data_IF_866420474394
#
_entry.id   IF_866420474394
#
_cell.length_a   1.000
_cell.length_b   1.000
_cell.length_c   1.000
_cell.angle_alpha   90.00
_cell.angle_beta   90.00
_cell.angle_gamma   90.00
#
_symmetry.space_group_name_H-M   'P 1'
#
loop_
_entity.id
_entity.type
_entity.pdbx_description
1 polymer ?
#
# COMPACT_ATOMS: atom_id res chain seq x y z
N UNK A 1 26.76 7.85 0.72
CA UNK A 1 27.23 6.65 0.85
C UNK A 1 28.79 5.88 0.64
N UNK A 2 29.16 6.95 0.80
CA UNK A 2 29.85 7.08 0.39
C UNK A 2 31.43 6.29 1.14
N UNK A 3 31.22 6.84 2.33
CA UNK A 3 32.41 5.72 3.64
C UNK A 3 31.27 4.53 4.60
N UNK A 4 30.08 4.90 4.65
CA UNK A 4 28.62 4.45 4.80
C UNK A 4 28.29 2.88 4.49
N UNK A 5 29.05 2.32 3.54
CA UNK A 5 28.49 0.90 3.43
C UNK A 5 28.62 0.17 3.90
N UNK A 6 29.54 0.29 5.08
CA UNK A 6 29.15 -0.84 6.29
C UNK A 6 28.53 -0.56 7.72
N UNK A 7 27.97 0.80 7.43
CA UNK A 7 27.37 1.26 8.88
C UNK A 7 25.90 1.33 8.47
N UNK A 8 25.39 0.84 9.90
CA UNK A 8 23.60 0.60 9.76
C UNK A 8 23.27 2.32 10.20
N UNK A 9 22.23 2.65 9.84
CA UNK A 9 21.43 4.26 9.62
C UNK A 9 20.05 4.17 10.07
N UNK A 10 19.98 4.42 11.35
CA UNK A 10 18.71 5.37 11.32
C UNK A 10 18.00 6.12 10.81
N UNK A 11 16.75 5.95 10.62
CA UNK A 11 16.12 7.43 9.75
C UNK A 11 14.86 7.61 11.21
N UNK A 12 15.10 9.49 11.22
CA UNK A 12 13.75 9.74 11.87
C UNK A 12 13.51 10.74 11.05
N UNK A 13 12.23 10.85 10.51
CA UNK A 13 11.15 11.65 9.78
C UNK A 13 10.24 12.02 11.09
N UNK A 14 10.28 13.58 10.82
CA UNK A 14 9.13 14.53 11.75
C UNK A 14 8.42 15.98 11.01
N UNK A 15 7.14 16.30 11.32
CA UNK A 15 6.48 16.79 10.52
C UNK A 15 5.46 16.53 9.60
N UNK A 16 5.25 15.22 9.84
CA UNK A 16 4.56 14.71 8.45
C UNK A 16 3.07 14.79 8.85
N UNK A 17 2.77 15.83 7.91
CA UNK A 17 0.95 16.00 8.10
C UNK A 17 0.62 15.39 7.18
N UNK A 18 -0.57 14.60 6.98
CA UNK A 18 -1.38 13.98 6.07
C UNK A 18 -3.20 14.78 5.97
N UNK A 19 -3.50 14.38 4.99
CA UNK A 19 -4.88 15.11 4.49
C UNK A 19 -5.81 13.88 4.02
N UNK A 20 -7.10 13.88 4.61
CA UNK A 20 -7.64 12.94 4.14
C UNK A 20 -9.09 13.15 3.29
N UNK A 21 -9.79 13.30 2.19
CA UNK A 21 -10.83 13.41 1.28
C UNK A 21 -11.39 12.38 0.57
N UNK A 22 -12.90 12.02 1.24
CA UNK A 22 -13.30 10.96 0.51
C UNK A 22 -14.86 11.29 0.96
N UNK A 23 -15.51 10.23 0.01
CA UNK A 23 -17.50 10.08 0.28
C UNK A 23 -17.35 8.18 -0.02
N UNK A 24 -17.92 7.79 0.92
CA UNK A 24 -18.37 6.54 1.40
C UNK A 24 -20.15 6.00 0.80
N UNK A 25 -20.47 5.32 0.36
CA UNK A 25 -21.91 4.99 -0.58
C UNK A 25 -21.76 3.41 0.01
N UNK A 26 -22.71 3.08 0.80
CA UNK A 26 -23.12 1.70 0.90
C UNK A 26 -24.76 1.57 0.74
N UNK A 27 -24.93 -0.26 0.62
CA UNK A 27 -26.08 0.07 0.21
C UNK A 27 -26.58 -1.85 0.07
N UNK A 28 -27.57 -1.88 0.87
CA UNK A 28 -28.35 -3.29 0.72
C UNK A 28 -29.90 -3.35 0.08
N UNK A 29 -29.75 -3.83 -1.32
CA UNK A 29 -31.42 -4.14 -1.83
C UNK A 29 -31.84 -5.35 -1.92
N UNK A 30 -32.92 -5.85 -0.99
CA UNK A 30 -33.67 -7.08 -0.33
C UNK A 30 -33.98 -7.18 -2.21
N UNK A 31 -33.87 -8.64 -3.13
CA UNK A 31 -34.43 -8.84 -4.12
C UNK A 31 -35.31 -9.24 -4.56
N UNK A 32 -35.31 -11.24 -4.10
CA UNK A 32 -36.23 -11.68 -4.42
C UNK A 32 -35.91 -13.35 -3.44
N UNK A 33 -36.83 -14.10 -2.66
CA UNK A 33 -36.57 -15.45 -1.78
C UNK A 33 -35.62 -15.70 -1.24
N UNK A 34 -35.28 -14.42 -0.41
CA UNK A 34 -33.82 -14.36 0.26
C UNK A 34 -32.42 -14.19 -0.50
N UNK A 35 -32.48 -13.24 -1.56
CA UNK A 35 -31.93 -12.74 -2.53
C UNK A 35 -31.22 -11.56 -1.91
N UNK A 36 -30.50 -10.46 -1.57
CA UNK A 36 -29.91 -9.48 -1.38
C UNK A 36 -28.63 -9.17 -2.41
N UNK A 37 -28.67 -7.59 -2.71
CA UNK A 37 -28.26 -7.42 -3.92
C UNK A 37 -27.41 -6.31 -2.75
N UNK A 38 -25.51 -6.18 -2.61
CA UNK A 38 -25.07 -5.67 -1.67
C UNK A 38 -23.96 -4.59 -2.26
N UNK A 39 -24.01 -3.15 -1.99
CA UNK A 39 -23.00 -2.44 -3.09
C UNK A 39 -22.39 -1.40 -2.03
N UNK A 40 -21.08 -1.39 -2.33
CA UNK A 40 -20.54 -0.23 -1.23
C UNK A 40 -19.35 0.46 -2.06
N UNK A 41 -19.36 1.52 -2.15
CA UNK A 41 -18.16 2.44 -3.10
C UNK A 41 -17.68 3.37 -2.18
N UNK A 42 -15.94 3.45 -2.23
CA UNK A 42 -15.04 4.52 -1.34
C UNK A 42 -14.31 5.16 -2.28
N UNK A 43 -14.34 6.09 -2.43
CA UNK A 43 -14.00 7.32 -3.14
C UNK A 43 -12.96 8.13 -2.53
N UNK A 44 -11.42 8.00 -2.23
CA UNK A 44 -10.57 9.13 -1.76
C UNK A 44 -9.54 9.77 -2.30
N UNK A 45 -9.23 11.08 -1.50
CA UNK A 45 -7.75 11.74 -2.05
C UNK A 45 -7.66 12.00 -0.74
N UNK A 46 -6.00 11.15 -0.61
CA UNK A 46 -5.32 10.73 0.85
C UNK A 46 -3.77 11.11 0.46
N UNK A 47 -3.19 12.46 0.74
CA UNK A 47 -2.31 13.24 0.26
C UNK A 47 -1.62 13.31 1.68
N UNK A 48 -0.51 13.56 1.44
CA UNK A 48 0.82 14.50 2.15
C UNK A 48 0.34 15.98 2.52
N UNK A 49 0.35 16.47 3.37
CA UNK A 49 0.04 17.92 3.19
C UNK A 49 1.13 18.93 3.67
N UNK A 50 2.41 18.45 4.32
CA UNK A 50 3.49 18.73 3.97
C UNK A 50 4.76 18.50 4.24
N UNK A 51 5.72 19.37 3.70
CA UNK A 51 6.93 18.54 3.62
C UNK A 51 8.03 18.34 4.79
N UNK A 52 8.12 17.32 5.41
CA UNK A 52 8.42 16.75 6.67
C UNK A 52 10.35 16.86 6.47
N UNK A 53 10.81 16.93 7.76
CA UNK A 53 12.38 17.15 7.85
C UNK A 53 12.78 15.65 8.29
N UNK A 54 13.67 15.02 7.84
CA UNK A 54 14.59 13.82 8.10
C UNK A 54 16.06 13.91 8.77
N UNK A 55 16.17 12.90 9.53
CA UNK A 55 17.77 13.18 9.82
C UNK A 55 17.71 11.22 9.93
N UNK A 56 19.39 11.54 9.83
CA UNK A 56 20.05 10.31 9.51
C UNK A 56 21.41 10.25 10.48
N UNK A 57 21.08 8.97 11.97
CA UNK A 57 21.63 9.01 12.49
C UNK A 57 22.78 7.46 12.32
N UNK A 58 24.02 7.81 12.39
CA UNK A 58 24.87 6.44 12.05
C UNK A 58 24.56 5.65 13.33
N UNK A 59 24.19 4.05 13.60
CA UNK A 59 23.73 3.33 14.44
C UNK A 59 24.60 2.99 15.46
N UNK A 60 25.97 2.84 15.18
CA UNK A 60 27.63 2.71 16.11
C UNK A 60 28.43 4.60 16.54
N UNK A 61 26.96 5.33 16.29
CA UNK A 61 28.12 6.97 17.06
C UNK A 61 27.04 7.81 17.06
N UNK A 62 27.59 8.89 17.92
CA UNK A 62 26.39 10.10 17.74
C UNK A 62 26.56 11.10 16.53
N UNK A 63 26.96 10.05 15.39
CA UNK A 63 27.05 11.44 14.22
C UNK A 63 25.43 11.59 13.93
N UNK A 64 25.40 12.78 13.54
CA UNK A 64 24.51 13.16 12.66
C UNK A 64 25.23 13.10 11.11
N UNK A 65 24.37 12.51 9.96
CA UNK A 65 25.07 11.98 9.13
C UNK A 65 24.09 12.84 7.63
N UNK A 66 22.75 13.73 8.09
CA UNK A 66 22.49 14.54 7.91
C UNK A 66 23.08 15.99 7.53
N UNK A 67 22.92 16.68 6.51
CA UNK A 67 22.83 18.38 6.91
C UNK A 67 21.70 18.53 7.12
N UNK A 68 21.92 19.62 8.36
CA UNK A 68 20.48 20.18 8.70
C UNK A 68 19.47 20.78 7.78
N UNK A 69 20.32 21.56 6.90
CA UNK A 69 20.15 22.25 6.12
C UNK A 69 19.27 21.93 5.15
N UNK A 70 19.70 20.60 4.55
CA UNK A 70 18.89 19.50 3.87
C UNK A 70 18.09 18.47 3.91
N UNK A 71 17.83 18.48 5.10
CA UNK A 71 17.17 17.54 5.55
C UNK A 71 15.16 17.69 4.99
N UNK A 72 14.88 18.63 3.97
CA UNK A 72 13.86 18.74 3.64
C UNK A 72 13.08 17.39 2.79
N UNK A 73 11.74 16.69 2.85
CA UNK A 73 11.89 15.21 2.12
C UNK A 73 10.27 16.10 1.31
N UNK A 74 10.13 16.53 0.25
CA UNK A 74 9.49 17.08 -0.83
C UNK A 74 8.11 15.87 -0.72
N UNK A 75 7.02 15.53 -0.08
CA UNK A 75 6.38 14.67 -0.17
C UNK A 75 4.99 15.72 0.11
N UNK A 76 4.65 16.84 0.06
CA UNK A 76 3.84 17.83 -0.48
C UNK A 76 2.91 17.32 -1.22
N UNK A 77 1.58 17.05 -1.43
CA UNK A 77 0.38 16.60 -2.72
C UNK A 77 0.76 14.99 -2.90
N UNK A 78 1.60 14.42 -2.34
CA UNK A 78 2.06 13.12 -3.18
C UNK A 78 0.79 12.13 -2.52
N UNK A 79 0.61 11.08 -3.03
CA UNK A 79 -0.31 10.23 -2.21
C UNK A 79 0.31 9.43 -1.00
N UNK A 80 -0.57 9.18 -0.13
CA UNK A 80 -0.68 8.48 1.18
C UNK A 80 -0.17 6.72 0.29
N UNK A 81 0.14 5.83 0.65
CA UNK A 81 0.62 4.90 0.34
C UNK A 81 -0.41 3.73 1.33
N UNK A 82 0.21 2.42 0.90
CA UNK A 82 -0.44 1.20 1.29
C UNK A 82 -1.84 1.21 1.54
N UNK A 83 -2.53 1.84 1.04
CA UNK A 83 -4.33 1.95 1.48
C UNK A 83 -4.57 2.05 -0.22
N UNK A 84 -5.76 1.59 -0.93
CA UNK A 84 -6.35 2.17 -2.14
C UNK A 84 -7.29 3.36 -1.64
N UNK A 85 -7.24 3.95 -2.77
CA UNK A 85 -8.18 5.32 -2.31
C UNK A 85 -9.23 5.49 -3.18
N UNK A 86 -9.43 4.17 -4.02
CA UNK A 86 -10.69 3.76 -4.94
C UNK A 86 -10.98 2.37 -4.41
N UNK A 87 -12.25 2.05 -3.64
CA UNK A 87 -12.83 0.72 -3.61
C UNK A 87 -14.31 0.98 -3.74
N UNK A 88 -14.60 -0.58 -4.47
CA UNK A 88 -15.76 -0.70 -4.62
C UNK A 88 -15.94 -2.30 -4.58
N UNK A 89 -17.67 -2.35 -3.98
CA UNK A 89 -17.91 -3.87 -3.67
C UNK A 89 -19.71 -4.26 -4.17
N UNK A 90 -19.12 -4.67 -4.70
CA UNK A 90 -20.38 -5.38 -5.43
C UNK A 90 -20.54 -7.20 -5.29
N UNK A 91 -21.60 -7.44 -4.53
CA UNK A 91 -21.73 -8.53 -4.06
C UNK A 91 -23.12 -8.87 -3.71
N UNK A 92 -23.75 -10.47 -3.73
CA UNK A 92 -25.02 -11.46 -3.46
C UNK A 92 -24.53 -11.90 -2.14
N UNK A 93 -25.88 -11.54 -1.77
CA UNK A 93 -26.32 -12.73 -0.72
C UNK A 93 -27.32 -13.34 -0.35
N UNK A 94 -27.34 -14.47 -0.24
CA UNK A 94 -28.78 -15.67 -0.33
C UNK A 94 -29.22 -16.08 0.79
N UNK A 95 -30.06 -16.02 1.96
CA UNK A 95 -30.33 -17.09 3.07
C UNK A 95 -31.76 -17.77 2.22
N UNK A 96 -31.33 -18.84 2.55
CA UNK A 96 -32.85 -19.20 2.72
C UNK A 96 -33.65 -19.64 4.12
N UNK A 97 -34.81 -20.29 4.05
CA UNK A 97 -35.87 -20.46 4.82
C UNK A 97 -35.54 -22.02 5.80
N UNK A 98 -34.20 -22.60 4.95
CA UNK A 98 -33.81 -23.90 5.82
C UNK A 98 -32.12 -23.80 6.28
N UNK A 99 -32.19 -22.19 6.53
CA UNK A 99 -31.12 -21.80 6.96
C UNK A 99 -29.63 -22.10 6.18
N UNK A 100 -29.20 -22.29 4.77
CA UNK A 100 -28.76 -21.98 4.57
C UNK A 100 -28.01 -20.44 4.35
N UNK A 101 -27.26 -20.08 3.92
CA UNK A 101 -26.68 -18.54 3.55
C UNK A 101 -25.04 -18.98 2.94
N UNK A 102 -25.73 -18.32 1.79
CA UNK A 102 -24.36 -18.01 0.74
C UNK A 102 -24.08 -16.73 0.73
N UNK A 103 -23.09 -16.08 0.23
CA UNK A 103 -22.46 -14.46 -0.55
C UNK A 103 -21.37 -14.86 -1.71
N UNK A 104 -21.46 -14.19 -2.42
CA UNK A 104 -20.23 -13.31 -3.52
C UNK A 104 -20.36 -12.42 -3.76
N UNK A 105 -18.59 -11.82 -3.45
CA UNK A 105 -18.23 -10.69 -3.50
C UNK A 105 -17.45 -10.53 -4.37
N UNK A 106 -17.53 -9.67 -5.39
CA UNK A 106 -16.57 -8.89 -6.22
C UNK A 106 -15.96 -7.57 -5.95
N UNK A 107 -14.89 -7.34 -5.60
CA UNK A 107 -14.22 -6.47 -4.95
C UNK A 107 -13.25 -5.68 -6.11
N UNK A 108 -13.28 -4.21 -6.28
CA UNK A 108 -12.08 -3.30 -7.32
C UNK A 108 -11.67 -2.81 -6.45
N UNK A 109 -10.26 -2.69 -6.62
CA UNK A 109 -9.17 -1.22 -6.30
C UNK A 109 -8.61 -0.52 -7.17
N UNK A 110 -8.52 0.50 -6.78
CA UNK A 110 -7.58 1.34 -7.62
C UNK A 110 -6.95 2.72 -6.27
N UNK A 111 -6.08 3.28 -7.28
CA UNK A 111 -5.19 4.14 -6.77
C UNK A 111 -4.66 4.10 -5.10
N UNK A 112 -3.90 3.08 -5.36
CA UNK A 112 -2.91 2.26 -4.64
C UNK A 112 -1.47 2.51 -4.88
N UNK A 113 -1.01 3.04 -3.54
CA UNK A 113 0.80 3.48 -4.38
C UNK A 113 1.79 3.11 -3.58
N UNK A 114 3.08 2.96 -4.23
CA UNK A 114 3.83 2.41 -2.91
C UNK A 114 4.69 3.40 -1.91
N UNK A 115 5.22 2.26 -0.93
CA UNK A 115 5.68 3.58 0.08
C UNK A 115 6.99 4.25 -0.38
N UNK A 116 6.95 5.88 -0.28
CA UNK A 116 7.69 6.19 -0.85
C UNK A 116 9.18 5.97 0.13
N UNK A 117 10.43 6.19 -0.68
CA UNK A 117 11.59 6.49 0.03
C UNK A 117 12.19 7.99 0.34
N UNK A 118 12.19 8.30 1.22
CA UNK A 118 12.32 9.98 1.55
C UNK A 118 13.81 10.51 0.60
N UNK A 119 14.66 9.86 0.66
CA UNK A 119 16.23 10.05 -0.03
C UNK A 119 15.89 10.68 -1.55
N UNK A 120 14.37 10.13 -1.85
CA UNK A 120 14.74 9.98 -3.35
C UNK A 120 14.18 11.76 -3.53
N UNK A 121 13.46 12.51 -2.70
CA UNK A 121 12.83 13.55 -2.29
C UNK A 121 13.50 14.69 -1.97
N UNK A 122 14.46 14.51 -1.22
CA UNK A 122 15.32 15.29 -0.75
C UNK A 122 15.81 16.65 -1.46
N UNK A 123 17.14 17.49 -1.15
CA UNK A 123 17.41 18.67 -2.32
C UNK A 123 18.80 17.99 -2.54
N UNK A 124 19.30 17.47 -1.84
CA UNK A 124 20.57 16.72 -2.44
C UNK A 124 20.74 16.54 -3.72
N UNK A 125 19.61 15.42 -3.97
CA UNK A 125 18.65 14.71 -4.96
C UNK A 125 18.58 16.31 -6.10
N UNK A 126 17.12 16.74 -5.45
CA UNK A 126 16.88 17.62 -6.28
C UNK A 126 17.68 18.49 -7.59
N UNK A 127 18.86 19.15 -6.39
CA UNK A 127 20.05 19.99 -6.75
C UNK A 127 21.17 19.38 -8.36
N UNK A 128 21.51 18.05 -7.69
CA UNK A 128 22.17 17.09 -8.87
C UNK A 128 21.66 16.89 -9.84
N UNK A 129 19.96 17.28 -9.85
CA UNK A 129 19.71 17.17 -11.45
C UNK A 129 19.63 18.26 -12.42
N UNK A 130 20.17 18.99 -11.77
CA UNK A 130 20.29 20.52 -12.33
C UNK A 130 21.29 21.02 -13.87
N UNK A 131 22.16 19.72 -13.96
CA UNK A 131 23.51 20.05 -13.97
C UNK A 131 23.22 19.46 -16.23
N UNK A 132 22.17 18.80 -16.48
CA UNK A 132 22.43 18.06 -17.96
C UNK A 132 20.76 17.82 -17.97
N UNK A 133 19.96 17.12 -18.92
CA UNK A 133 18.85 17.44 -19.41
C UNK A 133 18.53 15.26 -19.05
N UNK A 134 19.44 14.67 -18.94
CA UNK A 134 19.30 13.17 -18.93
C UNK A 134 19.54 12.97 -17.31
N UNK A 135 20.26 13.69 -16.34
CA UNK A 135 19.75 13.65 -15.11
C UNK A 135 19.13 14.29 -14.31
N UNK A 136 17.89 14.86 -15.16
CA UNK A 136 16.99 16.01 -14.68
C UNK A 136 15.60 15.05 -14.99
N UNK A 137 15.55 14.36 -16.22
CA UNK A 137 15.11 13.32 -16.78
C UNK A 137 14.98 11.96 -15.57
N UNK A 138 16.10 11.51 -15.03
CA UNK A 138 16.24 10.79 -14.43
C UNK A 138 15.87 10.76 -12.69
N UNK A 139 15.71 12.26 -12.09
CA UNK A 139 15.48 12.75 -11.30
C UNK A 139 14.02 12.79 -10.86
N UNK A 140 13.08 13.13 -12.37
CA UNK A 140 11.99 13.47 -12.64
C UNK A 140 11.17 11.46 -11.93
N UNK A 141 12.22 11.01 -12.89
CA UNK A 141 11.29 9.40 -13.07
C UNK A 141 11.74 8.98 -11.15
N UNK A 142 12.78 9.17 -10.33
CA UNK A 142 13.12 8.75 -9.31
C UNK A 142 12.17 9.37 -7.92
N UNK A 143 11.65 10.41 -8.52
CA UNK A 143 10.89 11.50 -7.27
C UNK A 143 9.27 11.04 -8.03
N UNK A 144 8.91 10.06 -8.73
CA UNK A 144 7.64 9.92 -9.32
C UNK A 144 7.20 9.01 -8.33
N UNK A 145 5.95 8.71 -7.72
CA UNK A 145 5.44 8.09 -7.04
C UNK A 145 4.61 6.75 -7.94
N UNK A 146 5.64 5.72 -7.63
CA UNK A 146 4.56 4.68 -8.21
C UNK A 146 3.02 4.24 -7.75
N UNK A 147 2.37 4.38 -8.90
CA UNK A 147 0.65 3.68 -8.71
C UNK A 147 0.77 1.97 -9.27
N UNK A 148 -0.02 1.26 -8.48
CA UNK A 148 -0.36 0.13 -8.60
C UNK A 148 -1.33 -0.06 -9.80
N UNK A 149 -1.50 -1.51 -10.23
CA UNK A 149 -2.39 -1.50 -11.36
C UNK A 149 -3.54 -1.79 -10.53
N UNK A 150 -5.00 -1.40 -11.38
CA UNK A 150 -5.85 -1.56 -10.48
C UNK A 150 -5.87 -3.12 -10.56
N UNK A 151 -7.09 -3.85 -9.56
CA UNK A 151 -6.91 -5.35 -9.09
C UNK A 151 -8.84 -5.68 -8.43
N UNK A 152 -8.91 -6.75 -9.33
CA UNK A 152 -10.54 -7.24 -8.73
C UNK A 152 -10.36 -8.48 -7.87
N UNK A 153 -10.72 -8.79 -6.82
CA UNK A 153 -11.05 -10.16 -5.77
C UNK A 153 -12.32 -10.71 -5.80
N UNK A 154 -12.49 -11.57 -6.07
CA UNK A 154 -13.16 -12.80 -5.99
C UNK A 154 -13.53 -13.29 -4.84
N UNK A 155 -14.59 -13.36 -3.79
CA UNK A 155 -14.62 -13.94 -2.95
C UNK A 155 -15.77 -14.65 -2.48
N UNK A 156 -16.29 -15.96 -1.86
CA UNK A 156 -17.58 -16.27 -1.86
C UNK A 156 -17.71 -17.48 -0.37
N UNK A 157 -18.74 -17.09 0.07
CA UNK A 157 -18.97 -17.85 1.43
C UNK A 157 -20.12 -18.89 1.30
N UNK A 158 -20.43 -19.77 1.88
CA UNK A 158 -21.57 -21.26 2.31
C UNK A 158 -21.25 -21.54 2.91
N UNK A 159 -22.82 -21.45 3.91
CA UNK A 159 -22.72 -21.89 5.03
C UNK A 159 -24.19 -22.37 5.42
N UNK A 160 -24.47 -23.23 6.82
CA UNK A 160 -25.62 -23.83 6.97
C UNK A 160 -25.81 -23.94 8.63
N UNK A 161 -26.44 -23.73 9.36
CA UNK A 161 -27.28 -24.13 10.67
C UNK A 161 -28.51 -25.27 10.43
N UNK A 162 -28.16 -25.52 11.77
CA UNK A 162 -29.27 -26.75 12.07
C UNK A 162 -29.30 -26.22 13.50
N UNK A 163 -30.34 -25.94 13.86
CA UNK A 163 -31.18 -26.13 15.16
C UNK A 163 -31.83 -27.10 15.88
N UNK A 164 -31.43 -27.55 17.01
CA UNK A 164 -31.29 -28.89 17.76
C UNK A 164 -32.54 -28.32 18.89
N UNK A 165 -33.59 -29.33 18.78
CA UNK A 165 -34.16 -28.91 20.16
C UNK A 165 -34.76 -27.61 20.33
N UNK A 166 -34.25 -26.69 19.78
CA UNK A 166 -34.23 -25.11 20.27
C UNK A 166 -33.41 -24.24 21.12
N UNK A 167 -32.74 -25.75 21.51
CA UNK A 167 -31.42 -24.82 22.57
C UNK A 167 -30.32 -25.13 22.13
N UNK A 168 -29.77 -26.36 20.90
CA UNK A 168 -28.68 -25.90 20.54
C UNK A 168 -28.40 -25.96 18.76
N UNK A 169 -27.56 -25.51 18.82
CA UNK A 169 -27.27 -24.90 16.92
C UNK A 169 -25.81 -25.19 16.43
N UNK A 170 -26.00 -26.30 15.79
CA UNK A 170 -24.57 -26.83 15.11
C UNK A 170 -24.70 -25.77 14.02
N UNK A 171 -23.50 -25.47 13.29
CA UNK A 171 -23.17 -24.72 12.03
C UNK A 171 -21.68 -24.83 11.66
N UNK A 172 -22.04 -24.62 10.25
CA UNK A 172 -20.64 -24.69 9.48
C UNK A 172 -20.91 -23.38 8.43
N UNK A 173 -19.64 -22.77 8.47
CA UNK A 173 -19.36 -22.00 7.17
C UNK A 173 -17.52 -21.49 6.44
N UNK A 174 -17.50 -22.39 5.10
CA UNK A 174 -16.54 -21.83 4.09
C UNK A 174 -16.52 -20.89 3.69
N UNK A 175 -15.67 -20.24 3.90
CA UNK A 175 -14.93 -18.87 3.17
C UNK A 175 -13.62 -19.03 2.38
N UNK A 176 -14.06 -19.05 1.18
CA UNK A 176 -13.11 -18.71 0.00
C UNK A 176 -12.61 -17.68 -0.72
N UNK A 177 -11.84 -17.00 -0.39
CA UNK A 177 -10.93 -15.60 -0.95
C UNK A 177 -10.21 -15.95 -2.11
N UNK A 178 -10.22 -14.61 -2.91
CA UNK A 178 -9.03 -14.39 -4.19
C UNK A 178 -9.75 -16.15 -4.95
N UNK A 179 -10.64 -16.28 -5.69
CA UNK A 179 -11.36 -17.55 -6.09
C UNK A 179 -10.51 -17.06 -7.46
N UNK A 180 -10.14 -16.51 -8.19
CA UNK A 180 -9.71 -16.10 -9.20
C UNK A 180 -8.36 -16.37 -9.08
N UNK A 181 -7.75 -17.22 -8.11
CA UNK A 181 -6.40 -17.43 -7.73
C UNK A 181 -4.82 -16.19 -8.08
N UNK A 182 -5.43 -15.17 -8.36
CA UNK A 182 -4.65 -13.86 -8.88
C UNK A 182 -3.68 -13.54 -7.61
N UNK A 183 -2.34 -13.27 -8.19
CA UNK A 183 -1.38 -13.72 -7.26
C UNK A 183 -0.27 -12.42 -7.79
N UNK A 184 -0.68 -11.94 -9.24
CA UNK A 184 0.16 -10.17 -8.90
C UNK A 184 -0.83 -9.40 -8.90
N UNK A 185 -1.68 -9.04 -8.28
CA UNK A 185 -1.42 -7.98 -7.25
C UNK A 185 -0.83 -7.40 -6.56
N UNK A 186 -0.24 -6.54 -6.70
CA UNK A 186 0.52 -5.84 -4.99
C UNK A 186 -0.28 -5.43 -4.47
N UNK A 187 0.35 -5.39 -3.41
CA UNK A 187 -0.99 -5.24 -2.31
C UNK A 187 -0.39 -3.72 -1.49
N UNK A 188 1.19 -3.82 -1.40
CA UNK A 188 2.01 -2.84 -0.96
C UNK A 188 3.79 -3.04 -1.42
N UNK A 189 4.58 -2.59 -0.38
CA UNK A 189 5.84 -2.41 -0.79
C UNK A 189 6.57 -1.22 -0.24
N UNK A 190 7.71 -0.96 -0.43
CA UNK A 190 8.34 -0.18 -0.24
C UNK A 190 9.68 0.11 -1.49
N UNK A 191 10.26 1.64 -1.80
CA UNK A 191 11.19 2.10 -2.57
C UNK A 191 12.37 1.50 -1.05
N UNK A 192 13.06 0.94 -2.37
CA UNK A 192 14.69 0.63 -0.84
C UNK A 192 15.26 1.49 -0.48
N UNK A 193 15.61 1.95 1.29
CA UNK A 193 16.28 2.70 1.42
C UNK A 193 18.07 2.89 1.18
N UNK A 194 18.46 2.43 -0.03
CA UNK A 194 19.56 2.66 -0.86
C UNK A 194 19.48 3.37 -2.07
N UNK A 195 20.85 4.57 -1.64
CA UNK A 195 21.28 5.10 -3.25
C UNK A 195 22.42 5.35 -3.13
N UNK A 196 22.89 4.92 -4.36
CA UNK A 196 24.29 5.13 -5.34
C UNK A 196 24.16 6.11 -5.53
N UNK A 197 25.36 7.13 -5.53
CA UNK A 197 25.61 8.29 -6.02
C UNK A 197 27.44 8.05 -6.86
N UNK A 198 26.86 8.33 -7.96
CA UNK A 198 27.97 7.63 -8.93
C UNK A 198 28.42 8.89 -9.61
N UNK A 199 29.71 9.55 -8.91
CA UNK A 199 30.63 10.62 -9.75
C UNK A 199 31.17 10.42 -10.72
N UNK A 200 31.68 11.28 -10.86
CA UNK A 200 32.37 11.92 -12.41
C UNK A 200 34.07 11.44 -12.78
N UNK A 201 34.27 11.41 -11.64
CA UNK A 201 35.78 11.15 -11.05
C UNK A 201 36.25 10.56 -9.68
N UNK A 202 36.51 9.64 -9.69
CA UNK A 202 37.07 9.13 -8.35
C UNK A 202 38.02 10.12 -7.37
N UNK A 203 38.95 11.12 -8.03
CA UNK A 203 39.53 12.04 -7.87
C UNK A 203 38.45 12.87 -7.17
N UNK A 204 37.49 13.10 -8.03
CA UNK A 204 36.53 14.13 -7.19
C UNK A 204 35.45 14.40 -6.75
N UNK A 205 35.34 14.60 -5.30
CA UNK A 205 34.17 14.05 -4.55
C UNK A 205 33.45 14.84 -4.36
N UNK A 206 33.26 15.72 -5.20
CA UNK A 206 32.31 16.92 -4.94
C UNK A 206 30.79 16.80 -6.44
N UNK A 207 31.44 16.26 -7.28
CA UNK A 207 30.55 16.14 -8.66
C UNK A 207 30.10 14.80 -8.51
N UNK A 208 28.63 14.67 -8.36
CA UNK A 208 27.50 13.69 -8.11
C UNK A 208 27.04 13.67 -9.50
N UNK A 209 27.18 12.78 -10.40
CA UNK A 209 26.88 12.78 -11.95
C UNK A 209 25.39 11.95 -12.11
N UNK A 210 25.20 11.11 -11.75
CA UNK A 210 23.76 10.06 -11.48
C UNK A 210 23.72 9.60 -10.18
N UNK A 211 22.29 9.26 -9.67
CA UNK A 211 21.91 8.57 -8.89
C UNK A 211 21.01 7.30 -9.55
N UNK A 212 21.59 6.13 -8.93
CA UNK A 212 21.03 4.49 -9.06
C UNK A 212 20.22 4.44 -8.06
N UNK A 213 19.07 3.93 -8.38
CA UNK A 213 18.18 3.51 -7.55
C UNK A 213 18.35 1.49 -7.47
N UNK A 214 18.04 1.08 -6.19
CA UNK A 214 17.64 -0.12 -6.40
C UNK A 214 15.97 -0.02 -6.41
N UNK A 215 15.63 -1.65 -7.28
CA UNK A 215 14.56 -1.60 -7.26
C UNK A 215 13.42 -2.29 -6.25
N UNK A 216 12.08 -1.82 -6.16
CA UNK A 216 11.10 -1.57 -5.41
C UNK A 216 11.27 -3.04 -4.70
N UNK A 217 10.64 -3.10 -3.52
CA UNK A 217 10.42 -4.27 -2.85
C UNK A 217 8.79 -4.67 -2.40
N UNK A 218 7.98 -5.29 -3.22
CA UNK A 218 6.40 -5.33 -3.29
C UNK A 218 5.95 -6.73 -2.89
N UNK A 219 5.10 -6.34 -1.72
CA UNK A 219 4.13 -7.53 -1.39
C UNK A 219 2.68 -8.07 -2.44
N UNK A 220 2.68 -9.39 -2.55
CA UNK A 220 1.45 -9.53 -3.17
C UNK A 220 0.71 -10.13 -2.46
N UNK A 221 -0.61 -10.28 -3.12
CA UNK A 221 -1.92 -10.85 -2.57
C UNK A 221 -1.70 -12.44 -2.16
N UNK A 222 -2.22 -13.33 -1.34
CA UNK A 222 -2.11 -14.66 -1.62
C UNK A 222 -3.05 -14.77 -2.59
N UNK A 223 -2.95 -16.25 -2.85
CA UNK A 223 -3.39 -17.28 -3.85
C UNK A 223 -4.59 -17.60 -2.76
N UNK A 224 -5.49 -18.27 -3.57
CA UNK A 224 -6.57 -18.78 -3.23
C UNK A 224 -6.74 -19.14 -1.61
N UNK A 225 -7.41 -18.70 -0.57
CA UNK A 225 -7.17 -18.86 0.70
C UNK A 225 -8.70 -19.81 1.01
N UNK A 226 -8.68 -20.57 1.92
CA UNK A 226 -9.92 -20.87 2.44
C UNK A 226 -10.06 -21.54 4.24
N UNK A 227 -11.42 -20.86 4.32
CA UNK A 227 -11.50 -20.58 5.66
C UNK A 227 -12.74 -21.85 5.92
N UNK A 228 -12.56 -22.91 7.01
CA UNK A 228 -13.64 -23.46 7.51
C UNK A 228 -14.35 -23.07 8.81
N UNK A 229 -14.75 -22.87 9.38
CA UNK A 229 -15.42 -22.91 10.54
C UNK A 229 -16.53 -23.36 11.22
N UNK A 230 -16.60 -24.41 12.02
CA UNK A 230 -17.89 -25.37 12.63
C UNK A 230 -17.76 -25.01 14.13
N UNK A 231 -19.06 -24.54 14.09
CA UNK A 231 -19.57 -24.65 15.96
C UNK A 231 -20.85 -25.05 15.90
N UNK A 232 -20.77 -24.97 17.61
CA UNK A 232 -21.95 -25.75 18.34
C UNK A 232 -21.85 -24.83 19.58
N UNK A 233 -23.26 -24.20 19.34
CA UNK A 233 -23.99 -23.45 20.45
C UNK A 233 -25.04 -24.55 21.26
N UNK A 234 -24.38 -24.24 22.48
CA UNK A 234 -25.68 -24.96 24.10
C UNK A 234 -26.10 -24.14 24.78
#
# INVERSE_FOLDING_TARGET
YDDLQSTFVNFAISGIDKKFFGLEFGMTVPLYMGLSLNGAVSVGQYTYDSNPTFVQLADNSSKILSDVDSSIVYWKDMRVESTPQTAVNVGLSYRSDNNWFASADLNFYDNNYLSMNPLFRTDEVLRAGATNAETAEMIRTMRAQEKFDSAFVLNASLGKNWYIKRNYTLGFSLEVKNILNNQDIKTGGYEQMRLNKIKADESNTSLVTSYERFDPKYFYMFGTTYYLNVYFRF
#
